data_IF_456930640702
#
_entry.id   IF_456930640702
#
_cell.length_a   1.000
_cell.length_b   1.000
_cell.length_c   1.000
_cell.angle_alpha   90.00
_cell.angle_beta   90.00
_cell.angle_gamma   90.00
#
_symmetry.space_group_name_H-M   'P 1'
#
loop_
_entity.id
_entity.type
_entity.pdbx_description
1 polymer ?
#
# COMPACT_ATOMS: atom_id res chain seq x y z
N UNK A 1 27.96 29.47 37.58
CA UNK A 1 28.50 28.32 36.95
C UNK A 1 27.26 27.39 36.14
N UNK A 2 26.13 27.63 36.31
CA UNK A 2 24.64 27.11 36.03
C UNK A 2 24.40 27.78 34.41
N UNK A 3 24.56 29.52 34.21
CA UNK A 3 24.41 29.60 32.88
C UNK A 3 25.47 29.15 31.81
N UNK A 4 27.16 28.66 32.28
CA UNK A 4 28.19 27.99 31.17
C UNK A 4 27.51 26.95 30.80
N UNK A 5 26.74 25.54 31.54
CA UNK A 5 26.60 24.73 31.75
C UNK A 5 25.26 24.62 30.39
N UNK A 6 23.99 25.95 30.94
CA UNK A 6 23.31 25.26 30.00
C UNK A 6 23.12 26.00 28.44
N UNK A 7 24.62 26.42 28.43
CA UNK A 7 24.98 27.29 27.02
C UNK A 7 25.76 26.25 26.21
N UNK A 8 26.53 25.10 26.84
CA UNK A 8 26.78 24.10 26.64
C UNK A 8 26.39 23.06 25.93
N UNK A 9 25.06 23.07 26.83
CA UNK A 9 24.29 22.02 26.67
C UNK A 9 23.26 22.46 25.23
N UNK A 10 22.76 23.60 25.20
CA UNK A 10 22.16 24.03 24.24
C UNK A 10 23.04 24.29 23.23
N UNK A 11 24.48 24.08 23.30
CA UNK A 11 25.09 23.95 21.70
C UNK A 11 25.12 22.76 21.20
N UNK A 12 25.50 21.86 22.29
CA UNK A 12 25.01 20.29 21.87
C UNK A 12 24.26 20.05 20.80
N UNK A 13 22.85 20.86 21.01
CA UNK A 13 21.61 20.51 20.66
C UNK A 13 21.47 20.97 19.11
N UNK A 14 22.80 21.87 19.02
CA UNK A 14 22.32 22.33 17.09
C UNK A 14 23.54 21.36 16.32
N UNK A 15 24.62 20.82 16.89
CA UNK A 15 24.79 19.65 16.17
C UNK A 15 24.32 18.62 15.71
N UNK A 16 23.61 17.98 15.98
CA UNK A 16 22.40 16.96 15.96
C UNK A 16 21.79 17.18 14.22
N UNK A 17 22.60 18.07 13.35
CA UNK A 17 21.68 18.04 11.37
C UNK A 17 20.89 17.10 11.01
N UNK A 18 19.91 17.13 10.76
CA UNK A 18 19.30 16.20 10.15
C UNK A 18 20.05 14.98 9.78
N UNK A 19 19.43 13.60 9.86
CA UNK A 19 19.90 12.06 9.65
C UNK A 19 19.21 11.95 7.85
N UNK A 20 20.21 12.67 7.26
CA UNK A 20 19.47 12.04 5.87
C UNK A 20 19.73 10.73 5.56
N UNK A 21 18.56 9.79 5.90
CA UNK A 21 18.39 8.47 5.75
C UNK A 21 18.03 8.67 4.21
N UNK A 22 19.11 8.75 3.69
CA UNK A 22 19.13 8.66 2.13
C UNK A 22 19.30 7.14 1.58
N UNK A 23 17.98 6.21 1.94
CA UNK A 23 17.24 5.29 1.21
C UNK A 23 17.46 5.51 -0.43
N UNK A 24 18.07 5.37 -0.89
CA UNK A 24 17.80 5.32 -2.65
C UNK A 24 16.39 4.41 -2.52
N UNK A 25 15.61 5.04 -2.74
CA UNK A 25 14.12 4.60 -2.52
C UNK A 25 14.10 4.21 -3.88
N UNK A 26 14.31 3.02 -4.89
CA UNK A 26 14.18 2.24 -6.09
C UNK A 26 12.47 3.15 -6.79
N UNK A 27 12.47 3.77 -7.67
CA UNK A 27 11.65 4.25 -8.19
C UNK A 27 11.18 2.80 -9.00
N UNK A 28 9.45 2.64 -8.20
CA UNK A 28 8.55 1.91 -9.00
C UNK A 28 8.49 1.56 -10.31
N UNK A 29 9.06 0.51 -11.26
CA UNK A 29 8.62 0.25 -12.51
C UNK A 29 6.95 0.76 -13.02
N UNK A 30 6.91 1.61 -13.99
CA UNK A 30 5.71 1.85 -14.18
C UNK A 30 5.01 0.63 -14.85
N UNK A 31 3.81 0.01 -14.47
CA UNK A 31 2.93 -1.23 -14.77
C UNK A 31 1.79 -0.42 -15.91
N UNK A 32 1.58 -0.40 -16.94
CA UNK A 32 0.37 -0.57 -17.27
C UNK A 32 -1.11 -1.75 -17.10
N UNK A 33 -1.67 -1.19 -16.46
CA UNK A 33 -3.10 -1.93 -15.96
C UNK A 33 -4.05 -1.76 -16.70
N UNK A 34 -4.81 -2.80 -17.27
CA UNK A 34 -6.09 -2.92 -18.12
C UNK A 34 -7.17 -1.99 -17.84
N UNK A 35 -7.06 -1.62 -16.20
CA UNK A 35 -8.18 -0.90 -15.39
C UNK A 35 -8.14 0.42 -15.22
N UNK A 36 -6.95 1.07 -15.92
CA UNK A 36 -6.89 2.86 -15.79
C UNK A 36 -7.11 3.53 -16.70
N UNK A 37 -7.38 4.80 -16.23
CA UNK A 37 -8.34 5.82 -16.81
C UNK A 37 -9.79 4.98 -17.07
N UNK A 38 -10.68 5.94 -17.86
CA UNK A 38 -11.89 6.32 -17.46
C UNK A 38 -12.56 5.25 -18.39
N UNK A 39 -11.97 4.75 -19.09
CA UNK A 39 -12.21 2.95 -19.97
C UNK A 39 -12.02 2.20 -19.09
N UNK A 40 -10.90 2.12 -18.68
CA UNK A 40 -10.42 0.85 -18.11
C UNK A 40 -11.20 -0.34 -17.56
N UNK A 41 -11.13 -1.51 -17.78
CA UNK A 41 -11.87 -2.24 -17.26
C UNK A 41 -11.21 -3.45 -16.86
N UNK A 42 -11.37 -4.39 -15.24
CA UNK A 42 -11.09 -5.17 -14.66
C UNK A 42 -11.31 -6.57 -15.30
N UNK A 43 -9.86 -7.13 -16.01
CA UNK A 43 -9.86 -8.54 -16.14
C UNK A 43 -10.55 -9.56 -15.25
N UNK A 44 -11.20 -10.20 -15.40
CA UNK A 44 -11.89 -11.39 -14.41
C UNK A 44 -11.06 -11.95 -14.10
N UNK A 45 -10.78 -12.82 -15.00
CA UNK A 45 -9.28 -13.97 -14.86
C UNK A 45 -8.03 -13.32 -14.18
N UNK A 46 -8.09 -12.09 -14.19
CA UNK A 46 -6.56 -11.28 -12.97
C UNK A 46 -7.32 -11.01 -11.90
N UNK A 47 -8.31 -10.58 -11.65
CA UNK A 47 -9.47 -10.44 -10.37
C UNK A 47 -9.13 -11.85 -9.60
N UNK A 48 -9.65 -13.10 -10.28
CA UNK A 48 -9.65 -14.42 -9.89
C UNK A 48 -8.02 -14.73 -9.56
N UNK A 49 -6.96 -14.12 -10.07
CA UNK A 49 -5.67 -14.48 -9.91
C UNK A 49 -4.71 -13.94 -8.30
N UNK A 50 -5.47 -12.55 -8.56
CA UNK A 50 -5.29 -11.58 -7.32
C UNK A 50 -6.04 -11.88 -5.94
N UNK A 51 -6.96 -12.69 -5.96
CA UNK A 51 -8.01 -12.87 -4.71
C UNK A 51 -7.10 -14.35 -4.72
N UNK A 52 -7.23 -15.11 -5.28
CA UNK A 52 -6.28 -16.27 -5.18
C UNK A 52 -4.61 -15.60 -3.91
N UNK A 53 -3.49 -14.77 -4.53
CA UNK A 53 -2.79 -14.69 -3.83
C UNK A 53 -3.44 -13.85 -2.91
N UNK A 54 -4.46 -13.16 -2.62
CA UNK A 54 -4.47 -12.56 -1.35
C UNK A 54 -5.09 -13.62 -0.36
N UNK A 55 -6.31 -14.32 -1.06
CA UNK A 55 -6.58 -15.30 0.42
C UNK A 55 -5.38 -16.26 0.73
N UNK A 56 -4.14 -16.39 -0.05
CA UNK A 56 -3.24 -17.42 0.54
C UNK A 56 -2.33 -16.69 1.05
N UNK A 57 -1.90 -15.81 0.78
CA UNK A 57 -1.02 -14.88 1.64
C UNK A 57 -1.36 -13.70 2.21
N UNK A 58 -1.89 -12.80 1.38
CA UNK A 58 -2.31 -11.39 2.35
C UNK A 58 -3.20 -11.28 3.64
N UNK A 59 -4.04 -12.57 3.54
CA UNK A 59 -5.20 -12.56 4.34
C UNK A 59 -4.80 -12.62 5.83
N UNK A 60 -3.83 -13.39 6.19
CA UNK A 60 -3.39 -13.60 7.62
C UNK A 60 -2.92 -12.59 8.00
N UNK A 61 -3.09 -10.94 7.48
CA UNK A 61 -2.44 -9.71 7.89
C UNK A 61 -3.31 -8.95 7.90
N UNK A 62 -4.08 -9.09 6.47
CA UNK A 62 -4.90 -8.00 5.78
C UNK A 62 -6.59 -8.22 5.64
N UNK A 63 -7.23 -7.87 6.85
CA UNK A 63 -8.64 -8.18 6.52
C UNK A 63 -9.17 -7.46 5.19
N UNK A 64 -10.57 -7.84 4.49
CA UNK A 64 -10.93 -7.43 3.74
C UNK A 64 -12.84 -6.99 4.24
N UNK A 65 -12.45 -6.52 5.65
CA UNK A 65 -14.00 -6.27 6.09
C UNK A 65 -15.21 -5.69 5.66
N UNK A 66 -14.59 -4.31 4.40
CA UNK A 66 -15.50 -3.71 3.73
C UNK A 66 -15.98 -4.63 2.50
N UNK A 67 -15.25 -5.42 2.40
CA UNK A 67 -16.18 -6.59 1.19
C UNK A 67 -16.84 -7.70 1.68
N UNK A 68 -18.17 -7.70 1.64
CA UNK A 68 -19.17 -9.15 1.72
C UNK A 68 -18.57 -10.46 0.78
N UNK A 69 -18.86 -11.40 1.09
CA UNK A 69 -18.38 -12.43 0.03
C UNK A 69 -19.09 -12.31 -0.67
N UNK A 70 -20.36 -12.06 -0.94
CA UNK A 70 -21.72 -11.54 -1.76
C UNK A 70 -21.00 -10.99 -2.76
N UNK A 71 -20.07 -9.97 -2.69
CA UNK A 71 -19.46 -9.26 -3.93
C UNK A 71 -18.49 -9.82 -4.61
N UNK A 72 -18.07 -10.80 -4.30
CA UNK A 72 -16.77 -11.26 -5.18
C UNK A 72 -17.81 -12.18 -6.00
N UNK A 73 -19.31 -12.47 -5.99
CA UNK A 73 -20.08 -13.24 -7.27
C UNK A 73 -20.52 -11.50 -7.95
N UNK A 74 -20.87 -10.15 -7.41
CA UNK A 74 -21.29 -9.20 -8.01
C UNK A 74 -20.96 -9.30 -9.77
N UNK A 75 -21.82 -8.07 -10.20
CA UNK A 75 -21.10 -8.02 -11.63
C UNK A 75 -19.89 -7.33 -11.78
N UNK A 76 -18.89 -7.37 -12.34
CA UNK A 76 -17.35 -7.10 -12.45
C UNK A 76 -16.64 -7.62 -11.12
N UNK A 77 -17.20 -8.34 -10.64
CA UNK A 77 -16.24 -9.44 -9.58
C UNK A 77 -15.42 -10.40 -9.88
N UNK A 78 -14.80 -11.03 -9.14
CA UNK A 78 -13.83 -12.32 -9.65
C UNK A 78 -14.59 -13.22 -9.99
N UNK A 79 -15.75 -13.60 -9.66
CA UNK A 79 -16.46 -14.40 -9.48
C UNK A 79 -18.18 -14.70 -9.90
N UNK A 80 -18.15 -13.62 -10.35
CA UNK A 80 -19.47 -13.20 -11.02
C UNK A 80 -19.97 -13.90 -12.63
N UNK A 81 -21.04 -14.91 -12.50
CA UNK A 81 -21.47 -15.59 -13.44
C UNK A 81 -22.50 -14.74 -13.71
N UNK A 82 -22.90 -14.79 -15.32
CA UNK A 82 -23.96 -13.84 -15.48
C UNK A 82 -24.82 -15.19 -15.81
N UNK A 83 -25.01 -15.94 -15.14
CA UNK A 83 -26.12 -17.12 -14.96
C UNK A 83 -27.02 -17.06 -13.73
N UNK A 84 -26.57 -16.50 -12.94
CA UNK A 84 -26.77 -15.99 -11.48
C UNK A 84 -27.20 -14.17 -11.16
#
# INVERSE_FOLDING_TARGET
MLRKVTLLAAALLLVGGPALASSKVREPEPVAFSFEGPFGRFDQAQLQRGYKVYREVCSACHSMNLVAFRNLGDAGGPFWDPKY
#
